data_IF_417593558230
#
_entry.id   IF_417593558230
#
_cell.length_a   1.000
_cell.length_b   1.000
_cell.length_c   1.000
_cell.angle_alpha   90.00
_cell.angle_beta   90.00
_cell.angle_gamma   90.00
#
_symmetry.space_group_name_H-M   'P 1'
#
loop_
_entity.id
_entity.type
_entity.pdbx_description
1 polymer ?
#
# COMPACT_ATOMS: atom_id res chain seq x y z
N UNK A 1 -15.95 15.47 -20.29
CA UNK A 1 -17.54 15.62 -20.14
C UNK A 1 -17.84 16.12 -19.08
N UNK A 2 -18.58 17.71 -18.79
CA UNK A 2 -19.20 18.16 -17.18
C UNK A 2 -19.76 17.15 -16.41
N UNK A 3 -19.59 16.85 -15.24
CA UNK A 3 -19.86 16.01 -14.15
C UNK A 3 -21.45 16.67 -13.40
N UNK A 4 -21.76 17.71 -13.94
CA UNK A 4 -22.88 18.63 -13.74
C UNK A 4 -24.03 18.22 -14.20
N UNK A 5 -24.38 17.60 -15.62
CA UNK A 5 -25.43 16.91 -16.22
C UNK A 5 -26.22 15.80 -15.34
N UNK A 6 -25.48 14.58 -14.84
CA UNK A 6 -26.24 14.19 -14.10
C UNK A 6 -27.43 13.96 -12.93
N UNK A 7 -27.50 15.33 -12.27
CA UNK A 7 -28.15 15.44 -11.31
C UNK A 7 -29.57 16.85 -11.33
N UNK A 8 -29.89 17.20 -12.95
CA UNK A 8 -30.68 17.84 -13.02
C UNK A 8 -32.55 16.88 -13.64
N UNK A 9 -32.12 15.79 -13.83
CA UNK A 9 -33.16 15.20 -14.40
C UNK A 9 -34.07 14.21 -13.13
N UNK A 10 -34.28 14.39 -12.27
CA UNK A 10 -34.97 13.66 -11.49
C UNK A 10 -35.82 14.98 -10.08
N UNK A 11 -36.30 15.52 -10.94
CA UNK A 11 -37.48 16.67 -10.37
C UNK A 11 -38.60 16.63 -11.31
N UNK A 12 -39.88 15.76 -11.71
CA UNK A 12 -40.57 16.30 -12.41
C UNK A 12 -41.97 15.24 -12.71
N UNK A 13 -42.52 14.71 -11.09
CA UNK A 13 -43.90 14.11 -11.47
C UNK A 13 -44.09 13.67 -9.90
N UNK A 14 -44.96 14.52 -9.99
CA UNK A 14 -46.10 14.41 -8.87
C UNK A 14 -47.63 14.25 -9.05
N UNK A 15 -48.04 13.19 -8.52
CA UNK A 15 -49.28 13.86 -8.58
C UNK A 15 -50.02 12.24 -9.39
N UNK A 16 -50.93 11.00 -9.04
CA UNK A 16 -51.56 10.02 -9.90
C UNK A 16 -51.75 8.86 -8.84
N UNK A 17 -52.98 9.27 -8.25
CA UNK A 17 -53.51 8.07 -7.67
C UNK A 17 -53.92 6.89 -7.95
N UNK A 18 -53.82 5.60 -6.79
CA UNK A 18 -54.07 4.63 -6.32
C UNK A 18 -54.48 3.43 -8.17
N UNK A 19 -53.70 2.45 -8.20
CA UNK A 19 -54.64 0.91 -8.43
C UNK A 19 -53.46 0.28 -8.63
N UNK A 20 -53.52 -0.92 -7.80
CA UNK A 20 -53.05 -2.51 -7.93
C UNK A 20 -51.46 -2.83 -7.87
N UNK A 21 -51.04 -3.36 -6.53
CA UNK A 21 -50.00 -4.31 -6.33
C UNK A 21 -49.84 -5.41 -7.56
N UNK A 22 -48.35 -4.72 -7.91
CA UNK A 22 -47.94 -5.74 -9.08
C UNK A 22 -46.73 -4.87 -9.21
N UNK A 23 -45.90 -4.24 -8.54
CA UNK A 23 -44.46 -4.06 -8.78
C UNK A 23 -43.70 -4.93 -9.37
N UNK A 24 -43.95 -5.44 -10.79
CA UNK A 24 -42.25 -6.42 -11.19
C UNK A 24 -41.51 -5.01 -11.05
N UNK A 25 -40.69 -5.20 -9.64
CA UNK A 25 -39.60 -4.14 -9.94
C UNK A 25 -38.35 -4.91 -10.98
N UNK A 26 -38.41 -4.51 -12.33
CA UNK A 26 -37.48 -4.72 -13.22
C UNK A 26 -36.37 -4.62 -11.97
N UNK A 27 -35.69 -5.51 -12.63
CA UNK A 27 -33.83 -5.49 -12.12
C UNK A 27 -33.60 -4.69 -12.16
N UNK A 28 -32.37 -4.27 -11.71
CA UNK A 28 -31.77 -3.05 -12.40
C UNK A 28 -30.50 -3.56 -13.35
N UNK A 29 -31.25 -2.86 -14.56
CA UNK A 29 -30.36 -2.95 -15.81
C UNK A 29 -29.10 -2.64 -15.75
N UNK A 30 -28.02 -2.90 -15.04
CA UNK A 30 -26.70 -3.21 -14.90
C UNK A 30 -25.61 -3.21 -15.94
N UNK A 31 -24.87 -1.42 -15.86
CA UNK A 31 -24.13 -1.83 -17.76
C UNK A 31 -23.15 -2.89 -17.58
N UNK A 32 -22.92 -3.01 -18.38
CA UNK A 32 -21.63 -3.98 -19.21
C UNK A 32 -20.49 -3.00 -19.08
N UNK A 33 -19.65 -3.26 -18.00
CA UNK A 33 -18.13 -2.34 -18.12
C UNK A 33 -17.52 -2.57 -17.95
N UNK A 34 -17.17 -4.35 -17.71
CA UNK A 34 -16.11 -5.33 -17.43
C UNK A 34 -15.56 -5.11 -18.85
N UNK A 35 -14.32 -5.31 -19.03
CA UNK A 35 -13.78 -5.70 -20.34
C UNK A 35 -14.12 -7.00 -21.09
N UNK A 36 -14.12 -6.76 -22.15
CA UNK A 36 -14.06 -7.76 -23.34
C UNK A 36 -13.35 -9.19 -22.99
N UNK A 37 -13.48 -10.01 -22.92
CA UNK A 37 -12.63 -11.55 -22.50
C UNK A 37 -11.43 -11.65 -23.62
N UNK A 38 -11.41 -11.14 -25.01
CA UNK A 38 -10.75 -11.38 -25.89
C UNK A 38 -9.19 -9.84 -25.80
N UNK A 39 -9.52 -9.00 -25.27
CA UNK A 39 -8.71 -8.09 -24.62
C UNK A 39 -8.25 -7.78 -23.26
N UNK A 40 -8.81 -8.49 -22.69
CA UNK A 40 -8.28 -9.09 -20.75
C UNK A 40 -7.09 -9.50 -21.14
N UNK A 41 -5.78 -8.82 -20.25
CA UNK A 41 -4.37 -9.10 -19.99
C UNK A 41 -4.22 -10.62 -19.68
N UNK A 42 -5.15 -11.25 -18.76
CA UNK A 42 -5.21 -12.24 -17.55
C UNK A 42 -6.46 -12.72 -17.49
N UNK A 43 -6.57 -14.06 -17.44
CA UNK A 43 -8.08 -15.01 -17.95
C UNK A 43 -7.27 -15.57 -16.61
N UNK A 44 -8.45 -16.02 -15.45
CA UNK A 44 -8.15 -17.12 -14.32
C UNK A 44 -9.20 -17.81 -13.75
N UNK A 45 -9.58 -19.13 -14.26
CA UNK A 45 -10.67 -19.87 -14.23
C UNK A 45 -11.04 -19.66 -12.91
N UNK A 46 -10.48 -20.12 -11.59
CA UNK A 46 -10.28 -19.78 -10.33
C UNK A 46 -11.10 -18.46 -10.15
N UNK A 47 -10.55 -17.32 -10.75
CA UNK A 47 -11.46 -16.05 -10.43
C UNK A 47 -12.88 -15.74 -10.52
N UNK A 48 -12.93 -16.45 -11.69
CA UNK A 48 -13.91 -16.35 -12.96
C UNK A 48 -15.02 -17.27 -11.92
N UNK A 49 -14.65 -18.48 -11.11
CA UNK A 49 -15.54 -19.14 -10.36
C UNK A 49 -16.12 -18.51 -9.45
N UNK A 50 -15.16 -17.58 -8.70
CA UNK A 50 -15.15 -16.74 -7.46
C UNK A 50 -15.91 -15.74 -7.66
N UNK A 51 -16.31 -15.25 -8.23
CA UNK A 51 -17.26 -14.10 -9.28
C UNK A 51 -18.51 -14.93 -8.91
N UNK A 52 -18.84 -16.03 -10.38
CA UNK A 52 -19.61 -16.77 -10.00
C UNK A 52 -20.72 -17.21 -8.54
N UNK A 53 -19.24 -17.75 -8.46
CA UNK A 53 -20.17 -18.04 -6.38
C UNK A 53 -20.70 -16.74 -5.81
N UNK A 54 -20.02 -15.70 -5.84
CA UNK A 54 -20.44 -14.52 -5.03
C UNK A 54 -21.82 -13.86 -6.00
N UNK A 55 -21.78 -13.67 -6.94
CA UNK A 55 -23.01 -13.49 -7.35
C UNK A 55 -24.84 -14.65 -7.22
N UNK A 56 -23.99 -15.52 -7.17
CA UNK A 56 -25.00 -16.61 -6.87
C UNK A 56 -25.35 -16.18 -5.26
N UNK A 57 -24.52 -16.04 -4.56
CA UNK A 57 -24.89 -16.18 -3.47
C UNK A 57 -25.36 -14.42 -2.11
N UNK A 58 -24.93 -13.63 -3.10
CA UNK A 58 -25.14 -12.37 -2.38
C UNK A 58 -26.70 -11.76 -2.87
N UNK A 59 -27.43 -11.34 -1.99
CA UNK A 59 -29.30 -10.99 -2.16
C UNK A 59 -28.53 -9.37 -2.91
N UNK A 60 -27.62 -8.36 -2.77
CA UNK A 60 -27.45 -7.48 -3.23
C UNK A 60 -27.09 -7.56 -4.84
N UNK A 61 -27.99 -7.17 -5.80
CA UNK A 61 -27.49 -7.29 -7.23
C UNK A 61 -26.57 -6.57 -7.71
N UNK A 62 -26.14 -4.69 -7.38
CA UNK A 62 -25.63 -4.04 -7.18
C UNK A 62 -23.85 -4.32 -6.91
N UNK A 63 -24.02 -4.88 -5.78
CA UNK A 63 -23.14 -5.43 -5.33
C UNK A 63 -22.44 -6.79 -5.95
N UNK A 64 -23.55 -7.57 -6.46
CA UNK A 64 -22.59 -8.31 -7.13
C UNK A 64 -22.28 -7.84 -8.95
N UNK A 65 -22.93 -7.30 -8.65
CA UNK A 65 -22.36 -6.12 -10.29
C UNK A 65 -21.18 -5.41 -10.05
N UNK A 66 -21.19 -4.67 -8.85
CA UNK A 66 -19.67 -4.17 -8.41
C UNK A 66 -18.71 -4.83 -8.23
N UNK A 67 -18.63 -6.42 -7.55
CA UNK A 67 -17.76 -7.31 -7.54
C UNK A 67 -17.24 -7.92 -8.97
N UNK A 68 -18.10 -8.45 -9.44
CA UNK A 68 -17.57 -8.65 -10.96
C UNK A 68 -17.04 -7.80 -12.14
N UNK A 69 -16.79 -6.42 -11.69
CA UNK A 69 -16.31 -5.40 -11.96
C UNK A 69 -14.70 -4.78 -11.59
N UNK A 70 -15.07 -4.91 -10.57
CA UNK A 70 -14.04 -4.76 -9.61
C UNK A 70 -12.51 -5.24 -9.28
N UNK A 71 -13.67 -6.48 -8.79
CA UNK A 71 -12.59 -7.82 -8.18
C UNK A 71 -11.89 -8.39 -9.49
N UNK A 72 -11.98 -8.57 -10.30
CA UNK A 72 -11.10 -8.88 -11.61
C UNK A 72 -10.58 -8.11 -12.21
N UNK A 73 -10.33 -6.44 -12.04
CA UNK A 73 -9.72 -5.42 -12.90
C UNK A 73 -8.42 -5.37 -12.59
N UNK A 74 -7.60 -5.67 -11.80
CA UNK A 74 -6.35 -5.92 -11.80
C UNK A 74 -5.89 -6.59 -12.99
N UNK A 75 -6.33 -7.60 -13.04
CA UNK A 75 -6.29 -8.85 -14.01
C UNK A 75 -6.38 -8.48 -15.95
N UNK A 76 -7.39 -8.30 -15.48
CA UNK A 76 -8.20 -7.61 -16.98
C UNK A 76 -7.15 -6.95 -17.63
N UNK A 77 -6.69 -5.80 -16.94
CA UNK A 77 -6.30 -4.13 -17.44
C UNK A 77 -5.13 -3.82 -16.97
N UNK A 78 -4.21 -4.17 -16.18
CA UNK A 78 -3.10 -3.89 -15.16
C UNK A 78 -1.76 -4.63 -15.50
N UNK A 79 -1.78 -5.55 -15.62
CA UNK A 79 -0.87 -6.80 -15.46
C UNK A 79 -0.48 -7.29 -16.98
N UNK A 80 0.71 -7.38 -17.37
CA UNK A 80 1.96 -8.29 -18.47
C UNK A 80 2.27 -8.99 -17.61
N UNK A 81 1.92 -10.38 -18.08
CA UNK A 81 2.57 -11.29 -17.52
C UNK A 81 3.55 -12.22 -18.65
N UNK A 82 4.77 -12.09 -18.62
CA UNK A 82 6.06 -12.44 -19.43
C UNK A 82 6.51 -14.15 -18.63
N UNK A 83 7.64 -14.91 -19.24
CA UNK A 83 8.67 -15.77 -18.70
C UNK A 83 9.73 -14.83 -19.55
N UNK A 84 10.99 -14.74 -18.20
CA UNK A 84 11.77 -14.07 -18.64
C UNK A 84 13.43 -15.01 -18.39
N UNK A 85 13.87 -15.58 -19.30
CA UNK A 85 15.19 -16.58 -19.08
C UNK A 85 14.28 -17.46 -18.50
N UNK A 86 13.31 -17.88 -18.84
CA UNK A 86 12.45 -19.45 -18.03
C UNK A 86 11.62 -19.13 -16.71
N UNK A 87 11.87 -17.40 -16.21
CA UNK A 87 11.08 -17.53 -15.02
C UNK A 87 10.18 -16.64 -14.92
N UNK A 88 9.19 -16.61 -13.99
CA UNK A 88 8.00 -15.78 -14.47
C UNK A 88 8.02 -14.44 -14.21
N UNK A 89 7.82 -13.43 -14.65
CA UNK A 89 8.06 -12.38 -14.86
C UNK A 89 6.77 -11.57 -14.54
N UNK A 90 5.92 -10.60 -14.14
CA UNK A 90 5.10 -9.92 -13.78
C UNK A 90 5.30 -8.43 -13.67
N UNK A 91 4.94 -7.61 -14.68
CA UNK A 91 4.75 -6.03 -14.23
C UNK A 91 3.09 -5.27 -14.30
N UNK A 92 3.09 -4.73 -13.09
CA UNK A 92 1.74 -4.52 -12.74
C UNK A 92 1.90 -2.53 -12.66
N UNK A 93 1.06 -1.85 -13.62
CA UNK A 93 0.63 -0.64 -13.66
C UNK A 93 -0.44 -0.67 -12.65
N UNK A 94 -0.30 0.50 -12.03
CA UNK A 94 -1.47 1.27 -10.81
C UNK A 94 -2.93 1.36 -11.93
N UNK A 95 -2.47 1.79 -13.24
CA UNK A 95 -4.05 1.81 -13.83
C UNK A 95 -3.91 2.84 -15.11
N UNK A 96 -3.66 3.75 -13.93
CA UNK A 96 -4.08 5.50 -15.26
C UNK A 96 -2.04 5.84 -15.31
N UNK A 97 -1.57 5.26 -14.91
CA UNK A 97 -0.02 6.05 -15.15
C UNK A 97 0.88 4.14 -15.39
N UNK A 98 1.51 4.56 -16.64
CA UNK A 98 2.01 3.92 -17.01
C UNK A 98 3.45 3.33 -16.29
N UNK A 99 3.96 2.92 -15.12
CA UNK A 99 4.37 2.92 -13.79
C UNK A 99 4.40 1.46 -13.17
N UNK A 100 5.09 0.76 -12.58
CA UNK A 100 4.91 -0.05 -11.48
C UNK A 100 5.47 0.08 -10.12
N UNK A 101 4.38 0.83 -9.05
CA UNK A 101 5.21 0.91 -7.96
C UNK A 101 5.00 0.24 -6.85
N UNK A 102 5.86 -0.53 -6.24
CA UNK A 102 5.90 -1.64 -5.12
C UNK A 102 4.80 -1.98 -4.15
N UNK A 103 4.21 -0.69 -3.53
CA UNK A 103 3.51 -0.73 -2.77
C UNK A 103 2.22 -1.14 -3.30
N UNK A 104 1.64 -0.41 -4.68
CA UNK A 104 0.20 -0.76 -5.36
C UNK A 104 0.18 -2.00 -6.02
N UNK A 105 1.29 -2.88 -6.92
CA UNK A 105 1.64 -3.62 -7.13
C UNK A 105 1.58 -5.07 -6.63
N UNK A 106 2.13 -4.98 -5.01
CA UNK A 106 1.89 -6.28 -4.37
C UNK A 106 0.06 -5.83 -3.88
N UNK A 107 0.13 -5.16 -3.46
CA UNK A 107 -1.52 -4.85 -2.94
C UNK A 107 -2.63 -4.84 -4.27
N UNK A 108 -2.05 -5.21 -5.58
CA UNK A 108 -3.18 -5.10 -6.57
C UNK A 108 -3.32 -6.86 -6.88
N UNK A 109 -2.32 -7.20 -6.32
CA UNK A 109 -2.04 -8.80 -6.21
C UNK A 109 -2.62 -9.43 -5.39
N UNK A 110 -2.75 -8.70 -4.24
CA UNK A 110 -3.00 -9.43 -2.80
C UNK A 110 -4.42 -10.11 -2.97
N UNK A 111 -5.62 -10.15 -3.50
CA UNK A 111 -6.78 -10.57 -3.32
C UNK A 111 -6.62 -11.89 -4.26
N UNK A 112 -5.79 -12.07 -4.96
CA UNK A 112 -5.57 -13.53 -5.94
C UNK A 112 -4.73 -14.48 -4.98
N UNK A 113 -3.96 -14.35 -3.91
CA UNK A 113 -3.14 -14.83 -3.14
C UNK A 113 -3.91 -16.23 -2.71
N UNK A 114 -5.11 -16.17 -2.57
CA UNK A 114 -6.15 -16.91 -1.86
C UNK A 114 -6.36 -18.11 -3.20
N UNK A 115 -6.22 -17.87 -4.55
CA UNK A 115 -6.58 -18.85 -5.43
C UNK A 115 -5.01 -19.56 -6.05
N UNK A 116 -4.02 -18.69 -5.67
CA UNK A 116 -2.34 -19.29 -5.68
C UNK A 116 -2.27 -20.95 -6.07
N UNK A 117 -2.96 -21.74 -4.70
CA UNK A 117 -2.57 -22.89 -4.99
C UNK A 117 -3.87 -23.81 -5.79
N UNK A 118 -4.95 -23.07 -6.39
CA UNK A 118 -6.11 -23.79 -6.67
C UNK A 118 -5.48 -23.76 -8.43
N UNK A 119 -5.03 -22.87 -8.80
CA UNK A 119 -4.82 -22.34 -10.77
C UNK A 119 -3.04 -21.73 -10.55
N UNK A 120 -2.47 -22.89 -11.43
CA UNK A 120 -0.66 -22.34 -11.65
C UNK A 120 -0.84 -21.18 -12.19
N UNK A 121 -1.50 -20.76 -12.83
CA UNK A 121 -1.01 -19.27 -13.90
C UNK A 121 -1.27 -18.21 -12.87
N UNK A 122 -2.28 -18.40 -11.57
CA UNK A 122 -2.57 -17.27 -10.81
C UNK A 122 -1.15 -17.29 -9.89
N UNK A 123 -0.89 -18.51 -9.60
CA UNK A 123 0.75 -18.84 -9.13
C UNK A 123 1.19 -18.30 -9.26
N UNK A 124 1.81 -18.14 -10.83
CA UNK A 124 3.38 -18.13 -11.90
C UNK A 124 2.85 -16.66 -11.58
N UNK A 125 1.60 -15.78 -11.84
CA UNK A 125 1.84 -14.59 -11.82
C UNK A 125 1.90 -13.75 -10.59
N UNK A 126 1.99 -14.12 -9.39
CA UNK A 126 2.33 -13.63 -8.14
C UNK A 126 3.78 -13.99 -8.11
N UNK A 127 4.51 -15.42 -8.43
CA UNK A 127 5.80 -15.46 -8.27
C UNK A 127 6.37 -14.15 -9.29
N UNK A 128 5.63 -14.10 -10.69
CA UNK A 128 6.55 -13.45 -11.50
C UNK A 128 6.26 -11.62 -10.78
N UNK A 129 5.76 -10.82 -10.31
CA UNK A 129 5.55 -10.02 -9.20
C UNK A 129 6.63 -10.00 -8.63
N UNK A 130 6.99 -11.44 -7.49
CA UNK A 130 8.22 -11.08 -6.70
C UNK A 130 9.49 -11.10 -7.19
N UNK A 131 9.39 -11.95 -8.39
CA UNK A 131 10.96 -11.82 -9.38
C UNK A 131 10.88 -10.44 -9.76
N UNK A 132 10.12 -9.52 -9.75
CA UNK A 132 10.05 -8.22 -10.74
C UNK A 132 10.35 -7.27 -9.40
N UNK A 133 10.04 -7.29 -9.11
CA UNK A 133 10.18 -6.23 -7.50
C UNK A 133 11.54 -6.77 -6.73
N UNK A 134 11.89 -7.92 -7.15
CA UNK A 134 13.60 -8.32 -6.61
C UNK A 134 14.16 -7.59 -7.47
N UNK A 135 13.83 -7.49 -8.38
CA UNK A 135 14.92 -6.38 -9.42
C UNK A 135 15.21 -5.07 -9.02
N UNK A 136 13.63 -4.74 -8.85
CA UNK A 136 13.71 -3.05 -9.12
C UNK A 136 14.68 -3.07 -7.71
N UNK A 137 14.32 -3.36 -6.22
CA UNK A 137 14.77 -3.08 -5.07
C UNK A 137 16.47 -3.50 -5.28
N UNK A 138 17.06 -4.62 -5.83
CA UNK A 138 18.38 -4.47 -6.62
C UNK A 138 18.71 -3.25 -7.29
N UNK A 139 17.84 -2.63 -8.19
CA UNK A 139 18.58 -1.70 -9.32
C UNK A 139 18.22 -0.07 -8.27
N UNK A 140 16.96 0.02 -7.63
CA UNK A 140 17.35 1.13 -6.52
C UNK A 140 16.36 1.04 -5.59
N UNK A 141 16.73 0.46 -4.36
CA UNK A 141 15.73 0.62 -2.84
C UNK A 141 15.21 1.59 -2.67
N UNK A 142 15.64 3.16 -2.94
CA UNK A 142 15.15 4.22 -2.41
C UNK A 142 13.95 4.56 -3.56
N UNK A 143 13.71 4.17 -4.93
CA UNK A 143 12.71 4.21 -5.35
C UNK A 143 11.37 3.57 -5.32
N UNK A 144 10.58 4.51 -4.80
CA UNK A 144 8.91 3.99 -5.18
C UNK A 144 7.89 3.16 -6.57
N UNK A 145 8.93 3.70 -7.50
CA UNK A 145 8.13 3.30 -8.53
C UNK A 145 8.89 3.04 -10.19
N UNK A 146 8.66 2.06 -11.15
CA UNK A 146 9.49 1.53 -11.93
C UNK A 146 8.76 1.22 -13.29
N UNK A 147 9.47 1.81 -14.71
CA UNK A 147 8.82 1.15 -15.95
C UNK A 147 9.11 0.18 -15.98
N UNK A 148 8.67 -0.90 -17.24
CA UNK A 148 8.43 -1.55 -17.80
C UNK A 148 10.10 -1.89 -18.49
N UNK A 149 10.12 -0.87 -19.09
CA UNK A 149 11.52 -0.59 -20.09
C UNK A 149 12.80 0.02 -18.68
N UNK A 150 13.62 -0.65 -18.82
CA UNK A 150 14.94 -0.49 -18.08
C UNK A 150 15.69 1.11 -18.97
N UNK A 151 15.38 1.43 -19.40
CA UNK A 151 16.03 2.61 -20.06
C UNK A 151 15.34 3.49 -20.34
N UNK A 152 14.09 3.95 -20.52
CA UNK A 152 13.12 4.90 -20.18
C UNK A 152 13.19 5.75 -19.17
N UNK A 153 13.65 6.96 -20.01
CA UNK A 153 13.59 8.35 -18.95
C UNK A 153 12.39 9.10 -19.13
N UNK A 154 12.24 9.08 -17.85
CA UNK A 154 10.69 9.23 -17.63
C UNK A 154 10.05 11.03 -17.09
N UNK A 155 9.31 11.14 -16.76
CA UNK A 155 8.97 12.75 -16.43
C UNK A 155 9.61 13.19 -15.73
N UNK A 156 9.79 12.54 -14.48
CA UNK A 156 10.55 12.92 -13.07
C UNK A 156 11.96 13.18 -13.13
N UNK A 157 12.69 13.00 -14.59
CA UNK A 157 14.06 13.35 -14.46
C UNK A 157 15.08 14.01 -14.13
N UNK A 158 13.75 15.26 -13.87
CA UNK A 158 14.07 16.58 -13.70
C UNK A 158 14.34 16.91 -11.93
N UNK A 159 13.73 15.96 -11.12
CA UNK A 159 14.01 15.63 -9.72
C UNK A 159 15.29 15.32 -9.02
N UNK A 160 15.70 16.53 -8.42
CA UNK A 160 16.95 16.74 -7.79
C UNK A 160 17.58 15.68 -6.77
N UNK A 161 17.42 14.34 -7.09
CA UNK A 161 17.45 12.87 -6.81
C UNK A 161 18.61 12.13 -7.84
N UNK A 162 18.86 10.92 -7.35
CA UNK A 162 19.83 10.60 -7.63
C UNK A 162 18.81 9.39 -9.25
N UNK A 163 18.19 9.81 -10.23
CA UNK A 163 17.16 9.22 -10.67
C UNK A 163 18.41 8.29 -11.72
N UNK A 164 17.65 7.05 -11.72
CA UNK A 164 18.33 5.95 -13.24
C UNK A 164 17.28 5.80 -14.25
N UNK A 165 17.93 5.21 -15.15
CA UNK A 165 16.71 5.19 -16.38
C UNK A 165 16.38 3.65 -16.06
N UNK A 166 14.73 3.55 -16.33
CA UNK A 166 14.02 2.63 -15.99
C UNK A 166 12.74 3.11 -14.67
N UNK A 167 13.58 3.73 -13.70
CA UNK A 167 13.11 4.71 -12.57
C UNK A 167 11.67 5.53 -13.11
N UNK A 168 10.86 5.71 -12.47
CA UNK A 168 9.65 6.39 -12.55
C UNK A 168 9.96 7.45 -12.10
N UNK A 169 9.66 7.10 -10.36
CA UNK A 169 9.74 8.12 -9.42
C UNK A 169 10.77 7.81 -8.33
N UNK A 170 11.54 8.54 -7.57
CA UNK A 170 12.43 8.02 -6.57
C UNK A 170 11.83 8.63 -5.24
N UNK A 171 10.93 8.64 -4.80
CA UNK A 171 10.60 8.69 -3.67
C UNK A 171 11.07 7.73 -2.20
N UNK A 172 10.99 8.20 -1.46
CA UNK A 172 11.73 7.04 -0.49
C UNK A 172 10.68 7.16 0.43
N UNK A 173 10.38 5.86 0.82
CA UNK A 173 9.21 5.34 1.44
C UNK A 173 9.62 3.89 1.92
N UNK A 174 9.26 3.74 3.42
CA UNK A 174 9.69 2.69 4.11
C UNK A 174 8.67 1.34 3.81
N UNK A 175 7.29 1.52 3.53
CA UNK A 175 6.89 0.87 2.94
C UNK A 175 6.70 -0.18 1.59
N UNK A 176 7.36 0.95 0.53
CA UNK A 176 8.38 0.59 -0.64
C UNK A 176 8.88 -0.81 -0.62
N UNK A 177 9.59 -1.07 0.23
CA UNK A 177 10.40 -1.82 0.94
C UNK A 177 9.52 -3.51 1.93
N UNK A 178 8.62 -2.82 2.79
CA UNK A 178 7.85 -3.59 3.27
C UNK A 178 6.58 -4.58 2.37
N UNK A 179 6.27 -4.09 1.40
CA UNK A 179 5.31 -4.70 0.69
C UNK A 179 5.66 -5.69 -0.29
N UNK A 180 6.69 -5.74 -0.88
CA UNK A 180 7.73 -6.82 -1.57
C UNK A 180 7.89 -8.23 -0.50
N UNK A 181 7.88 -7.75 0.69
CA UNK A 181 8.41 -8.88 2.01
C UNK A 181 7.56 -9.81 2.30
N UNK A 182 6.14 -8.57 2.24
CA UNK A 182 5.09 -8.88 2.89
C UNK A 182 4.04 -10.14 1.56
N UNK A 183 4.76 -9.68 0.39
CA UNK A 183 3.95 -10.45 -0.73
C UNK A 183 4.35 -11.50 -0.47
N UNK A 184 5.81 -11.67 -0.75
CA UNK A 184 7.15 -12.86 -0.65
C UNK A 184 6.82 -13.93 0.47
N UNK A 185 6.50 -13.31 1.67
CA UNK A 185 6.10 -14.13 2.54
C UNK A 185 4.67 -15.12 2.66
N UNK A 186 3.51 -13.67 2.27
CA UNK A 186 2.66 -14.65 2.45
C UNK A 186 2.47 -15.88 1.37
N UNK A 187 3.02 -15.45 0.02
CA UNK A 187 3.06 -16.59 -1.32
C UNK A 187 3.46 -17.93 -0.74
N UNK A 188 4.87 -17.89 -0.10
CA UNK A 188 5.48 -18.44 0.58
C UNK A 188 4.92 -19.29 1.47
N UNK A 189 4.32 -18.93 2.34
CA UNK A 189 3.26 -19.27 3.59
C UNK A 189 2.26 -20.45 2.80
N UNK A 190 1.42 -19.91 1.60
CA UNK A 190 0.14 -19.92 1.01
C UNK A 190 0.51 -21.55 0.47
N UNK A 191 1.57 -21.29 -0.54
CA UNK A 191 1.81 -22.04 -1.61
C UNK A 191 3.00 -23.46 -1.03
N UNK A 192 3.82 -23.27 -0.42
CA UNK A 192 5.27 -23.55 -0.21
C UNK A 192 6.38 -23.70 -0.96
N UNK A 193 6.02 -22.88 -2.26
CA UNK A 193 6.65 -22.86 -3.42
C UNK A 193 8.32 -21.90 -3.19
N UNK A 194 9.05 -22.35 -3.82
CA UNK A 194 10.69 -21.77 -3.69
C UNK A 194 11.44 -20.79 -4.10
N UNK A 195 10.67 -21.14 -5.51
CA UNK A 195 11.72 -21.19 -6.77
C UNK A 195 11.83 -19.51 -7.07
N UNK A 196 11.13 -18.83 -6.27
CA UNK A 196 11.54 -16.97 -6.57
C UNK A 196 12.17 -16.63 -5.95
N UNK A 197 12.62 -17.41 -4.39
CA UNK A 197 13.91 -17.20 -3.08
C UNK A 197 15.29 -17.43 -3.23
N UNK A 198 15.80 -17.07 -4.30
CA UNK A 198 17.18 -17.58 -5.36
C UNK A 198 18.02 -16.71 -4.20
N UNK A 199 19.34 -17.05 -4.98
CA UNK A 199 20.31 -15.67 -4.12
C UNK A 199 20.30 -14.23 -4.58
N UNK A 200 19.54 -13.83 -5.88
CA UNK A 200 18.69 -12.15 -6.02
C UNK A 200 18.16 -11.67 -4.93
N UNK A 201 16.69 -12.67 -4.79
CA UNK A 201 15.85 -12.70 -3.57
C UNK A 201 16.58 -12.28 -2.41
N UNK A 202 17.49 -13.01 -2.02
CA UNK A 202 18.39 -12.85 -0.71
C UNK A 202 19.41 -11.72 -0.75
N UNK A 203 19.88 -11.31 -1.98
CA UNK A 203 20.94 -10.17 -2.13
C UNK A 203 19.80 -8.84 -1.79
N UNK A 204 18.55 -9.15 -2.38
CA UNK A 204 17.36 -7.65 -2.30
C UNK A 204 17.38 -7.56 -0.68
N UNK A 205 17.33 -8.57 0.16
CA UNK A 205 16.53 -8.83 1.35
C UNK A 205 18.12 -7.92 1.89
N UNK A 206 19.17 -8.16 1.61
CA UNK A 206 20.09 -8.02 1.99
C UNK A 206 20.23 -5.88 2.25
N UNK A 207 19.78 -5.61 1.05
CA UNK A 207 19.49 -4.38 0.32
C UNK A 207 18.72 -3.53 1.32
N UNK A 208 17.60 -4.14 1.27
CA UNK A 208 16.41 -3.73 2.39
C UNK A 208 17.20 -3.84 3.58
N UNK A 209 17.71 -4.47 4.31
CA UNK A 209 18.21 -4.41 5.61
C UNK A 209 19.37 -3.38 5.65
N UNK A 210 20.17 -2.83 4.64
CA UNK A 210 20.91 -2.11 4.66
C UNK A 210 20.49 -0.25 4.46
N UNK A 211 19.25 -0.66 3.90
CA UNK A 211 18.44 1.12 2.93
C UNK A 211 18.26 1.06 4.53
N UNK A 212 17.35 0.08 5.33
CA UNK A 212 16.93 0.61 6.97
C UNK A 212 17.81 1.00 7.99
N UNK A 213 18.99 0.11 8.07
CA UNK A 213 20.26 0.51 8.59
C UNK A 213 20.30 1.95 8.09
N UNK A 214 20.95 2.74 6.99
CA UNK A 214 21.47 3.91 6.63
C UNK A 214 20.03 4.74 7.25
N UNK A 215 18.96 4.50 6.97
CA UNK A 215 18.10 5.13 6.87
C UNK A 215 17.33 5.12 8.95
N UNK A 216 18.19 4.96 9.55
CA UNK A 216 18.32 4.84 11.03
C UNK A 216 19.26 6.39 11.58
N UNK A 217 19.60 7.14 10.28
CA UNK A 217 20.67 7.92 10.51
C UNK A 217 21.72 8.37 11.70
N UNK A 218 21.68 7.31 12.65
CA UNK A 218 23.08 7.14 13.94
C UNK A 218 24.02 7.70 12.99
N UNK A 219 24.78 7.80 12.14
CA UNK A 219 25.96 7.96 12.09
C UNK A 219 25.86 9.51 11.07
N UNK A 220 24.75 9.55 10.02
CA UNK A 220 25.29 10.87 9.34
C UNK A 220 23.49 11.00 8.55
N UNK A 221 23.39 11.77 7.19
CA UNK A 221 21.99 11.85 7.23
C UNK A 221 21.63 10.95 6.39
N UNK A 222 22.37 9.56 6.10
CA UNK A 222 22.12 8.87 4.56
C UNK A 222 22.57 9.55 3.21
N UNK A 223 22.18 8.54 2.16
CA UNK A 223 22.73 8.64 0.89
C UNK A 223 21.83 9.54 0.37
N UNK A 224 20.07 9.30 0.86
CA UNK A 224 19.10 9.86 0.21
C UNK A 224 19.18 10.79 0.39
N UNK A 225 18.55 12.12 -0.18
CA UNK A 225 18.08 13.53 -0.61
C UNK A 225 17.02 13.36 -1.82
N UNK A 226 16.28 13.78 -2.26
CA UNK A 226 15.14 14.52 -2.32
C UNK A 226 14.86 15.48 -2.12
N UNK A 227 14.51 16.40 -3.97
CA UNK A 227 14.01 17.96 -3.81
C UNK A 227 13.34 17.65 -5.69
N UNK A 228 12.08 18.44 -5.67
CA UNK A 228 11.47 18.76 -6.75
C UNK A 228 10.15 20.02 -7.07
N UNK A 229 10.35 20.66 -8.12
CA UNK A 229 9.83 21.85 -8.75
C UNK A 229 8.85 21.03 -8.92
N UNK A 230 7.67 21.56 -7.62
CA UNK A 230 6.31 21.90 -7.46
C UNK A 230 5.49 22.97 -7.36
N UNK A 231 4.34 22.82 -7.30
CA UNK A 231 3.13 24.18 -6.74
C UNK A 231 3.20 23.47 -5.34
N UNK A 232 3.30 22.01 -5.45
CA UNK A 232 2.40 21.61 -3.82
C UNK A 232 3.54 20.72 -3.09
N UNK A 233 3.47 21.58 -1.77
CA UNK A 233 4.53 21.77 -0.65
C UNK A 233 4.52 20.41 -0.58
N UNK A 234 3.65 19.70 -0.26
CA UNK A 234 3.93 17.97 -0.19
C UNK A 234 4.69 17.15 -0.64
N UNK A 235 4.96 17.59 -2.25
CA UNK A 235 5.86 16.96 -3.17
C UNK A 235 7.53 17.18 -3.24
N UNK A 236 7.54 17.79 -1.55
CA UNK A 236 9.00 17.75 -1.84
C UNK A 236 9.37 17.84 -0.77
N UNK A 237 11.02 17.32 -0.08
CA UNK A 237 11.70 17.57 0.95
C UNK A 237 12.32 19.26 1.38
N UNK A 238 12.28 19.21 2.36
CA UNK A 238 12.53 20.59 3.00
C UNK A 238 13.97 20.49 3.25
N UNK A 239 14.92 21.21 3.75
CA UNK A 239 16.02 21.19 4.35
C UNK A 239 17.53 20.50 3.62
N UNK A 240 17.59 20.90 2.30
CA UNK A 240 18.13 20.79 0.87
C UNK A 240 17.79 18.98 0.58
N UNK A 241 16.51 18.71 0.72
CA UNK A 241 16.27 17.15 0.15
C UNK A 241 16.40 16.46 1.15
N UNK A 242 16.66 16.87 2.74
CA UNK A 242 17.19 15.65 3.26
C UNK A 242 15.47 15.64 4.58
N UNK A 243 15.16 16.38 4.30
CA UNK A 243 13.41 16.30 5.46
C UNK A 243 13.98 17.40 6.84
N UNK A 244 13.53 17.53 8.20
CA UNK A 244 13.28 18.11 9.00
C UNK A 244 14.50 17.32 9.77
N UNK A 245 15.08 17.50 10.32
CA UNK A 245 16.12 16.90 11.60
C UNK A 245 15.49 16.16 12.26
N UNK A 246 15.88 14.77 12.89
CA UNK A 246 15.62 14.00 13.82
C UNK A 246 16.37 13.97 14.87
N UNK A 247 16.19 13.50 15.72
CA UNK A 247 17.06 12.64 16.78
C UNK A 247 17.25 11.46 16.54
N UNK A 248 18.35 10.41 16.05
CA UNK A 248 18.43 9.15 16.02
C UNK A 248 18.40 8.22 17.63
N UNK A 249 17.59 7.79 17.34
CA UNK A 249 16.29 6.93 18.64
C UNK A 249 16.11 4.93 18.17
N UNK A 250 17.33 5.10 16.61
CA UNK A 250 16.83 3.65 16.87
C UNK A 250 15.29 2.96 15.44
N UNK A 251 14.68 4.37 15.27
CA UNK A 251 13.75 4.29 14.38
C UNK A 251 14.35 4.46 12.96
N UNK A 252 13.71 4.63 11.95
CA UNK A 252 13.94 4.59 10.72
C UNK A 252 12.74 5.80 10.26
N UNK A 253 13.90 6.71 9.30
CA UNK A 253 13.43 7.79 8.85
C UNK A 253 12.80 7.37 7.13
N UNK A 254 11.33 8.02 7.31
CA UNK A 254 10.86 8.15 6.04
C UNK A 254 10.86 9.30 5.16
N UNK A 255 11.03 9.54 4.07
CA UNK A 255 10.93 10.78 3.68
C UNK A 255 9.81 11.21 2.87
N UNK A 256 8.49 10.33 2.33
CA UNK A 256 7.13 10.30 2.27
C UNK A 256 6.37 9.55 2.62
N UNK A 257 5.29 9.39 2.87
CA UNK A 257 4.19 8.50 3.26
C UNK A 257 3.85 7.82 2.09
N UNK A 258 3.23 6.73 2.67
CA UNK A 258 2.46 5.99 1.12
C UNK A 258 1.45 6.59 0.40
N UNK A 259 0.61 8.01 0.88
CA UNK A 259 -0.07 8.81 0.03
C UNK A 259 1.02 9.74 -1.16
N UNK A 260 1.94 9.48 -0.91
CA UNK A 260 3.63 10.32 -1.48
C UNK A 260 3.42 11.42 -1.18
N UNK A 261 2.56 12.05 -0.10
CA UNK A 261 3.21 13.51 0.47
C UNK A 261 5.05 13.20 1.51
N UNK A 262 5.08 14.51 1.40
CA UNK A 262 6.60 14.47 2.27
C UNK A 262 5.83 14.00 3.99
N UNK A 263 6.59 13.59 4.64
CA UNK A 263 6.54 13.54 6.27
C UNK A 263 6.77 14.52 6.50
N UNK A 264 6.21 15.37 8.08
CA UNK A 264 6.66 16.26 8.84
C UNK A 264 7.65 16.20 9.55
N UNK A 265 7.48 14.98 10.22
CA UNK A 265 8.73 14.42 11.14
C UNK A 265 9.41 12.78 10.69
N UNK A 266 10.38 12.98 10.41
CA UNK A 266 10.77 11.71 9.05
C UNK A 266 10.44 10.43 10.12
N UNK A 267 10.26 9.92 11.14
CA UNK A 267 9.86 8.81 11.75
C UNK A 267 8.40 8.37 11.85
N UNK A 268 8.03 8.04 10.48
CA UNK A 268 6.68 7.54 10.20
C UNK A 268 5.97 6.49 11.14
N UNK A 269 5.23 6.33 12.07
CA UNK A 269 4.73 5.68 13.16
C UNK A 269 4.21 4.26 12.04
N UNK A 270 3.54 4.39 11.60
CA UNK A 270 2.45 2.94 10.86
C UNK A 270 3.45 2.33 10.06
N UNK A 271 4.60 2.85 8.99
CA UNK A 271 5.33 2.45 8.38
C UNK A 271 6.46 1.57 9.20
N UNK A 272 6.97 1.80 10.56
CA UNK A 272 7.91 1.60 11.29
C UNK A 272 7.00 0.60 11.79
N UNK A 273 5.97 0.48 11.99
CA UNK A 273 5.11 -0.79 12.63
C UNK A 273 5.78 -2.38 11.77
N UNK A 274 5.27 -1.24 10.44
CA UNK A 274 5.36 -2.44 8.93
C UNK A 274 7.06 -2.82 9.00
N UNK A 275 7.43 -1.81 9.06
CA UNK A 275 9.27 -2.25 8.69
C UNK A 275 9.71 -3.59 10.08
N UNK A 276 8.89 -3.60 11.31
CA UNK A 276 9.25 -4.80 12.24
C UNK A 276 8.31 -5.79 11.67
N UNK A 277 7.33 -6.06 11.61
CA UNK A 277 6.73 -6.84 10.99
C UNK A 277 7.11 -7.81 9.81
N UNK A 278 7.36 -7.23 8.86
CA UNK A 278 8.28 -7.26 7.35
C UNK A 278 9.84 -8.41 7.85
N UNK A 279 10.54 -7.34 8.83
CA UNK A 279 11.89 -7.91 9.17
C UNK A 279 11.68 -9.22 9.86
N UNK A 280 10.92 -9.35 10.28
CA UNK A 280 10.65 -10.58 11.30
C UNK A 280 10.35 -11.70 10.38
N UNK A 281 9.24 -11.49 9.13
CA UNK A 281 8.90 -12.62 8.09
C UNK A 281 10.64 -12.87 7.14
N UNK A 282 11.17 -11.73 6.85
CA UNK A 282 11.71 -11.80 5.99
C UNK A 282 13.34 -12.65 6.88
N UNK A 283 13.33 -12.51 8.28
CA UNK A 283 14.69 -13.48 9.01
C UNK A 283 13.87 -14.95 8.81
N UNK A 284 12.85 -14.98 8.88
CA UNK A 284 12.29 -16.47 9.10
C UNK A 284 12.49 -16.92 7.71
N UNK A 285 11.88 -16.35 6.17
CA UNK A 285 12.08 -16.96 5.00
C UNK A 285 13.79 -16.86 5.36
N UNK A 286 14.73 -16.30 5.60
CA UNK A 286 16.24 -16.63 4.57
C UNK A 286 16.62 -17.51 6.25
N UNK A 287 16.20 -17.86 7.16
CA UNK A 287 16.38 -18.99 7.74
C UNK A 287 16.00 -20.18 7.07
N UNK A 288 15.01 -20.73 6.97
CA UNK A 288 14.24 -21.24 6.12
C UNK A 288 14.75 -21.56 4.94
N UNK A 289 14.37 -20.60 3.90
CA UNK A 289 14.73 -20.73 2.23
C UNK A 289 16.48 -20.87 2.53
N UNK A 290 17.18 -20.00 2.77
CA UNK A 290 18.45 -19.52 2.77
C UNK A 290 19.25 -20.17 3.17
N UNK A 291 18.99 -20.57 4.65
CA UNK A 291 20.03 -21.30 5.72
C UNK A 291 21.11 -20.38 5.77
N UNK A 292 20.81 -19.24 6.01
CA UNK A 292 21.45 -17.83 6.08
C UNK A 292 21.27 -17.38 7.91
N UNK A 293 21.57 -18.32 8.75
CA UNK A 293 21.26 -17.13 10.79
C UNK A 293 21.81 -16.26 10.45
N UNK A 294 23.19 -15.69 9.76
CA UNK A 294 23.81 -14.65 10.20
C UNK A 294 22.76 -13.28 9.87
N UNK A 295 22.22 -13.38 8.43
CA UNK A 295 21.29 -12.61 7.95
C UNK A 295 20.38 -12.51 8.99
N UNK A 296 19.56 -13.77 8.83
CA UNK A 296 18.65 -13.93 9.90
C UNK A 296 18.63 -13.09 11.30
N UNK A 297 19.78 -13.40 11.86
CA UNK A 297 20.19 -12.41 13.45
C UNK A 297 20.27 -11.04 13.05
N UNK A 298 20.82 -10.48 12.04
CA UNK A 298 20.69 -8.86 11.60
C UNK A 298 19.45 -8.69 11.32
N UNK A 299 18.71 -9.15 10.58
CA UNK A 299 17.09 -9.02 10.87
C UNK A 299 16.22 -8.82 11.80
N UNK A 300 17.11 -9.72 12.95
CA UNK A 300 16.05 -10.20 14.12
C UNK A 300 16.46 -9.11 15.00
N UNK A 301 17.51 -8.52 14.85
CA UNK A 301 18.53 -7.78 15.57
C UNK A 301 17.70 -6.30 15.29
N UNK A 302 17.63 -5.87 14.39
CA UNK A 302 16.94 -4.44 13.55
C UNK A 302 15.22 -4.31 14.04
N UNK A 303 14.54 -5.66 13.74
CA UNK A 303 13.59 -5.40 14.12
C UNK A 303 13.02 -5.40 15.87
N UNK A 304 13.73 -6.16 16.43
CA UNK A 304 13.70 -5.74 17.97
C UNK A 304 14.36 -4.12 18.46
N UNK A 305 14.76 -3.51 17.71
CA UNK A 305 15.78 -2.30 18.19
C UNK A 305 14.90 -1.13 17.79
N UNK A 306 14.10 -1.40 15.93
CA UNK A 306 12.70 -0.51 15.86
C UNK A 306 11.51 -0.76 16.93
N UNK A 307 11.32 -1.91 17.34
CA UNK A 307 10.48 -1.89 17.94
C UNK A 307 10.33 -1.48 19.72
N UNK A 308 12.08 -1.68 19.96
CA UNK A 308 11.83 -1.12 21.08
C UNK A 308 11.82 0.45 21.23
N UNK A 309 12.54 0.64 20.07
CA UNK A 309 12.07 2.31 19.99
C UNK A 309 10.71 2.43 19.55
N UNK A 310 10.11 2.11 19.14
CA UNK A 310 8.63 2.56 18.64
C UNK A 310 7.61 2.27 19.97
N UNK A 311 7.84 1.54 20.98
CA UNK A 311 7.77 1.10 22.45
C UNK A 311 8.01 2.77 23.42
N UNK A 312 8.82 3.52 23.11
CA UNK A 312 9.20 4.78 23.66
C UNK A 312 9.29 5.84 23.14
N UNK A 313 8.98 5.98 21.83
CA UNK A 313 8.87 7.30 21.32
C UNK A 313 7.85 7.30 20.21
N UNK A 314 6.35 6.56 19.80
CA UNK A 314 5.53 6.65 19.40
C UNK A 314 4.42 6.64 19.98
N UNK A 315 4.43 6.51 21.54
CA UNK A 315 3.69 6.77 22.79
C UNK A 315 3.22 7.90 23.12
N UNK A 316 2.12 8.50 23.23
CA UNK A 316 1.61 9.93 23.91
C UNK A 316 0.65 9.64 24.64
N UNK A 317 0.75 10.67 25.36
CA UNK A 317 -0.41 10.84 26.46
C UNK A 317 -1.32 11.85 25.97
N UNK A 318 -2.79 11.48 25.56
CA UNK A 318 -4.08 12.55 25.28
C UNK A 318 -4.88 12.48 26.13
N UNK A 319 -5.04 13.86 26.34
CA UNK A 319 -6.25 13.97 27.47
C UNK A 319 -7.51 13.56 27.20
N UNK A 320 -8.16 13.11 26.50
CA UNK A 320 -9.02 12.72 26.13
C UNK A 320 -9.22 11.26 25.69
N UNK A 321 -8.25 10.61 25.22
CA UNK A 321 -7.77 9.27 24.83
C UNK A 321 -7.21 8.36 25.45
N UNK A 322 -6.29 9.25 26.37
CA UNK A 322 -5.09 8.34 27.00
C UNK A 322 -4.33 7.84 26.43
N UNK A 323 -3.25 7.01 26.54
CA UNK A 323 -2.32 6.73 25.95
C UNK A 323 -2.60 5.90 24.44
N UNK A 324 -1.64 7.00 23.21
CA UNK A 324 -2.02 6.48 22.24
C UNK A 324 -0.93 6.68 21.25
N UNK A 325 -0.82 6.01 20.01
CA UNK A 325 0.28 6.09 18.92
C UNK A 325 0.24 7.65 18.57
N UNK A 326 1.17 8.21 17.71
CA UNK A 326 1.86 9.46 17.25
C UNK A 326 1.57 8.74 15.72
N UNK A 327 1.24 9.56 14.58
CA UNK A 327 1.79 9.39 13.06
C UNK A 327 3.27 9.64 13.13
N UNK A 328 3.58 10.69 12.93
CA UNK A 328 4.79 11.15 13.24
C UNK A 328 5.88 11.50 14.61
N UNK A 329 6.61 11.05 14.39
CA UNK A 329 7.81 11.45 15.66
C UNK A 329 9.09 12.32 15.00
N UNK A 330 9.92 13.20 15.37
CA UNK A 330 11.46 13.48 15.57
C UNK A 330 12.13 13.01 16.31
N UNK A 331 12.29 12.32 18.01
CA UNK A 331 12.90 12.08 18.48
C UNK A 331 13.38 12.60 19.44
N UNK A 332 13.19 14.49 19.29
CA UNK A 332 13.23 15.42 19.78
C UNK A 332 12.08 15.17 21.07
N UNK A 333 11.23 14.69 20.92
CA UNK A 333 9.97 15.27 21.73
C UNK A 333 8.32 15.40 20.79
N UNK A 334 8.57 16.29 19.73
CA UNK A 334 7.58 16.29 19.17
C UNK A 334 6.98 15.19 18.13
N UNK A 335 5.12 15.03 18.26
CA UNK A 335 4.97 14.56 17.73
C UNK A 335 3.34 15.31 16.61
N UNK A 336 3.10 14.35 15.74
CA UNK A 336 2.19 14.88 14.62
C UNK A 336 0.83 13.97 15.33
N UNK A 337 -0.55 14.13 15.78
CA UNK A 337 -1.33 13.42 15.92
C UNK A 337 -2.52 13.67 14.91
N UNK A 338 -2.14 12.84 13.88
CA UNK A 338 -3.40 12.77 12.59
C UNK A 338 -3.45 11.34 12.26
N UNK A 339 -3.83 10.58 11.42
CA UNK A 339 -3.56 9.85 10.70
C UNK A 339 -4.43 10.07 9.20
N UNK A 340 -3.55 9.51 8.03
CA UNK A 340 -3.55 9.35 7.03
C UNK A 340 -4.33 8.39 6.61
N UNK A 341 -5.15 8.55 5.29
CA UNK A 341 -5.89 6.98 4.93
C UNK A 341 -5.54 6.22 4.13
N UNK A 342 -3.98 6.33 3.93
CA UNK A 342 -3.06 5.58 2.80
C UNK A 342 -2.66 4.40 3.54
N UNK A 343 -2.39 2.92 2.92
CA UNK A 343 -2.03 2.10 4.35
C UNK A 343 -0.45 2.09 3.53
N UNK A 344 0.40 2.06 4.53
CA UNK A 344 0.35 1.90 6.24
C UNK A 344 -0.03 3.00 6.53
N UNK A 345 -1.19 3.15 7.45
CA UNK A 345 -1.86 4.28 8.41
C UNK A 345 -1.91 3.38 9.84
N UNK A 346 -1.94 4.50 10.57
CA UNK A 346 -2.41 3.49 12.21
C UNK A 346 -3.78 2.86 12.51
N UNK A 347 -4.46 3.27 11.49
CA UNK A 347 -5.40 2.43 11.35
C UNK A 347 -5.42 1.23 10.57
N UNK A 348 -4.48 0.98 10.06
CA UNK A 348 -4.59 -0.38 9.19
C UNK A 348 -3.39 -1.03 9.90
N UNK A 349 -2.52 -0.82 10.98
CA UNK A 349 -1.57 -1.64 11.69
C UNK A 349 -1.91 -2.85 11.92
N UNK A 350 -3.35 -3.39 11.82
CA UNK A 350 -3.63 -4.77 12.38
C UNK A 350 -3.67 -5.00 11.23
N UNK A 351 -4.49 -5.04 10.09
CA UNK A 351 -4.47 -5.69 8.45
C UNK A 351 -3.12 -6.19 8.02
N UNK A 352 -1.76 -5.12 8.99
CA UNK A 352 -0.37 -5.68 8.34
C UNK A 352 0.54 -6.67 9.27
N UNK A 353 -0.95 -6.91 9.84
CA UNK A 353 -0.39 -7.77 10.98
C UNK A 353 0.81 -7.29 11.84
N UNK A 354 0.90 -6.20 12.05
CA UNK A 354 1.68 -5.07 12.86
C UNK A 354 1.46 -4.81 14.62
N UNK A 355 -0.19 -4.60 14.66
CA UNK A 355 -0.50 -4.93 16.29
C UNK A 355 -1.45 -5.91 16.00
N UNK A 356 -2.08 -6.11 17.17
CA UNK A 356 -2.81 -6.89 17.64
C UNK A 356 -4.57 -5.87 18.02
N UNK A 357 -5.55 -6.43 17.17
CA UNK A 357 -6.80 -5.25 16.88
C UNK A 357 -7.07 -5.29 18.58
N UNK A 358 -6.84 -5.92 19.67
CA UNK A 358 -7.07 -5.82 21.05
C UNK A 358 -6.42 -5.04 21.62
N UNK A 359 -5.26 -4.81 21.05
CA UNK A 359 -4.33 -4.03 21.76
C UNK A 359 -4.76 -2.58 22.38
N UNK A 360 -4.68 -2.18 23.66
CA UNK A 360 -5.38 -1.26 24.02
C UNK A 360 -4.37 0.22 23.95
N UNK A 361 -3.66 0.43 23.26
CA UNK A 361 -2.93 1.68 22.74
C UNK A 361 -3.79 1.86 21.65
N UNK A 362 -3.55 0.41 20.70
CA UNK A 362 -4.06 0.76 19.22
C UNK A 362 -5.58 1.20 18.96
N UNK A 363 -6.45 0.49 20.20
CA UNK A 363 -8.11 0.86 20.54
C UNK A 363 -8.19 2.18 20.96
N UNK A 364 -7.26 2.93 21.29
CA UNK A 364 -7.33 4.34 22.15
C UNK A 364 -7.04 5.13 20.60
N UNK A 365 -5.84 4.60 20.15
CA UNK A 365 -5.39 5.42 18.90
C UNK A 365 -6.65 5.15 17.31
N UNK A 366 -7.61 4.35 17.63
CA UNK A 366 -8.64 3.56 16.27
C UNK A 366 -9.65 5.08 16.55
N UNK A 367 -10.17 4.99 18.10
CA UNK A 367 -11.16 6.24 18.79
C UNK A 367 -10.71 7.53 18.50
N UNK A 368 -9.34 7.97 18.59
CA UNK A 368 -9.17 9.18 18.09
C UNK A 368 -8.94 9.56 16.55
N UNK A 369 -8.40 8.66 15.93
CA UNK A 369 -8.17 8.51 14.50
C UNK A 369 -10.02 9.02 13.72
N UNK A 370 -10.91 7.99 14.42
CA UNK A 370 -12.50 8.00 13.97
C UNK A 370 -13.18 9.27 14.58
N UNK A 371 -12.70 10.41 14.77
CA UNK A 371 -13.09 11.70 15.93
C UNK A 371 -12.78 12.58 15.07
N UNK A 372 -13.35 13.69 15.64
CA UNK A 372 -13.37 15.18 14.72
C UNK A 372 -11.86 15.75 15.68
N UNK A 373 -10.81 15.19 16.18
CA UNK A 373 -9.71 14.81 17.07
C UNK A 373 -9.05 14.96 16.26
N UNK A 374 -9.34 14.13 15.58
CA UNK A 374 -8.12 14.07 14.05
C UNK A 374 -8.23 15.16 12.50
N UNK A 375 -7.44 16.10 12.39
CA UNK A 375 -7.71 16.47 11.61
C UNK A 375 -8.27 16.32 10.28
N UNK A 376 -7.95 15.37 9.65
CA UNK A 376 -8.42 14.83 8.53
C UNK A 376 -9.45 13.47 8.52
N UNK A 377 -10.38 13.81 9.66
CA UNK A 377 -11.51 12.76 9.15
C UNK A 377 -12.74 14.19 9.36
N UNK A 378 -13.22 13.50 8.42
CA UNK A 378 -14.28 14.12 7.48
C UNK A 378 -15.80 13.64 7.84
N UNK A 379 -16.65 14.12 7.55
CA UNK A 379 -18.17 13.95 7.91
C UNK A 379 -19.24 14.25 6.53
N UNK A 380 -19.46 13.61 5.91
CA UNK A 380 -20.11 14.36 4.71
C UNK A 380 -21.85 13.95 4.81
N UNK A 381 -22.14 13.81 4.38
CA UNK A 381 -23.65 13.52 4.26
C UNK A 381 -24.23 12.15 4.22
N UNK A 382 -23.58 11.52 3.42
CA UNK A 382 -23.51 10.30 2.72
C UNK A 382 -22.56 9.21 3.69
N UNK A 383 -21.02 9.72 3.92
CA UNK A 383 -20.41 8.99 4.97
C UNK A 383 -19.67 9.74 6.00
N UNK A 384 -18.76 9.08 6.22
CA UNK A 384 -17.99 10.14 7.44
C UNK A 384 -16.90 8.78 7.53
N UNK A 385 -15.40 9.32 7.50
CA UNK A 385 -13.68 8.64 7.34
C UNK A 385 -13.03 9.53 7.32
N UNK A 386 -11.86 8.93 7.39
CA UNK A 386 -10.41 9.57 7.22
C UNK A 386 -10.35 9.78 5.15
N UNK A 387 -9.29 11.06 5.40
CA UNK A 387 -9.05 11.46 4.31
C UNK A 387 -7.76 11.78 4.63
N UNK A 388 -6.72 12.73 4.23
CA UNK A 388 -5.65 12.91 3.92
C UNK A 388 -4.72 14.31 3.30
N UNK A 389 -3.79 14.93 3.89
CA UNK A 389 -3.41 16.25 2.74
C UNK A 389 -3.31 16.00 1.40
N UNK A 390 -2.92 14.71 0.60
CA UNK A 390 -2.79 14.33 -0.69
C UNK A 390 -4.56 14.78 -1.52
N UNK A 391 -5.21 13.97 -1.07
CA UNK A 391 -6.73 14.61 -1.48
C UNK A 391 -7.27 15.72 -0.98
N UNK A 392 -6.90 16.23 0.16
CA UNK A 392 -7.30 17.54 0.38
C UNK A 392 -8.87 17.90 1.32
N UNK A 393 -8.82 19.21 1.25
CA UNK A 393 -10.00 19.03 2.67
C UNK A 393 -11.55 18.63 2.18
N UNK A 394 -11.93 18.09 3.34
CA UNK A 394 -13.48 17.61 3.15
C UNK A 394 -13.40 16.27 2.35
N UNK A 395 -12.58 15.56 1.63
CA UNK A 395 -12.46 14.43 1.09
C UNK A 395 -12.19 13.05 1.69
N UNK A 396 -13.07 12.78 1.90
CA UNK A 396 -12.57 10.95 2.64
C UNK A 396 -12.42 9.93 1.41
N UNK A 397 -11.31 9.04 2.01
CA UNK A 397 -10.72 7.83 1.26
C UNK A 397 -11.04 6.97 0.97
N UNK A 398 -11.66 6.34 -0.03
CA UNK A 398 -12.65 5.08 -0.04
C UNK A 398 -11.81 3.99 0.83
N UNK A 399 -10.65 3.77 0.69
CA UNK A 399 -9.91 2.93 1.19
C UNK A 399 -10.14 2.82 2.52
N UNK A 400 -10.51 4.18 3.37
CA UNK A 400 -9.96 4.14 4.84
C UNK A 400 -11.16 3.85 5.44
N UNK A 401 -12.49 3.82 4.63
CA UNK A 401 -13.74 3.21 4.93
C UNK A 401 -13.76 1.63 5.36
N UNK A 402 -12.92 1.11 3.95
CA UNK A 402 -12.69 -0.60 3.56
C UNK A 402 -11.68 -0.67 4.90
N UNK A 403 -11.06 0.23 5.30
CA UNK A 403 -10.06 -0.06 6.75
C UNK A 403 -10.87 -0.53 8.27
N UNK A 404 -11.87 0.31 8.63
CA UNK A 404 -12.76 1.03 9.63
C UNK A 404 -13.20 -0.81 9.77
N UNK A 405 -13.75 -1.20 8.92
CA UNK A 405 -14.55 -2.51 8.96
C UNK A 405 -13.73 -3.99 9.58
#
# INVERSE_FOLDING_TARGET
>A
MKRRTFLQNTSLLGAGVLASKFSFALAPDFPVVRVEASKRHFTSVAVENAIKKFQANVADKELGWLFENCFPNTLDTTVTYALQNGKPDTYVITGDIDAMWMRDSSAQVWPYLQFANEEKKVKDLIAGVINRQTQYVLKDPYANAFYNDEQKVGEWKSDKTTMKPGVHERKWEIDSLCYPIRLAYHYWKKTGDKTPFDANWKKAIETIYQTFVEQQRKTNKGPYRFQRETVHPTDSQPMSGYGFPVKPVGLICSAFRPSDDSTVYPFLIPSNFFAVSSLKQAAEMVTVLNSDKTLADKLTALANEVDAALKKYAIKDHPEFGKMFAFEVDGFGSAYMMDDSNVPSLLSMPYLGAIKVDDPIYKNTRKFILSANNPFFFKGTAAEGVGGPHVGQDMIWPMAITIQG
#
